data_IF_827122990771
#
_entry.id   IF_827122990771
#
_cell.length_a   1.000
_cell.length_b   1.000
_cell.length_c   1.000
_cell.angle_alpha   90.00
_cell.angle_beta   90.00
_cell.angle_gamma   90.00
#
_symmetry.space_group_name_H-M   'P 1'
#
loop_
_entity.id
_entity.type
_entity.pdbx_description
1 polymer ?
#
# COMPACT_ATOMS: atom_id res chain seq x y z
N UNK A 1 5.36 16.29 0.43
CA UNK A 1 5.68 17.09 1.82
C UNK A 1 5.70 16.31 2.93
N UNK A 2 4.82 15.23 3.83
CA UNK A 2 5.00 14.74 4.81
C UNK A 2 6.44 13.88 4.48
N UNK A 3 7.09 13.01 3.50
CA UNK A 3 8.21 12.43 3.35
C UNK A 3 9.31 13.55 3.74
N UNK A 4 9.36 14.10 3.38
CA UNK A 4 10.07 15.26 3.16
C UNK A 4 10.36 16.11 4.71
N UNK A 5 9.34 16.23 5.41
CA UNK A 5 9.38 16.86 6.68
C UNK A 5 9.54 16.00 7.97
N UNK A 6 9.18 14.84 7.56
CA UNK A 6 9.19 13.72 8.33
C UNK A 6 7.85 13.96 9.41
N UNK A 7 6.38 14.29 8.66
CA UNK A 7 5.14 14.33 8.98
C UNK A 7 4.84 12.85 8.84
N UNK A 8 4.10 11.69 10.36
CA UNK A 8 3.36 11.14 10.03
C UNK A 8 2.40 11.06 8.92
N UNK A 9 2.48 9.68 8.30
CA UNK A 9 1.57 9.48 7.48
C UNK A 9 1.05 7.92 7.34
N UNK A 10 -0.40 7.71 7.11
CA UNK A 10 -1.03 6.72 6.60
C UNK A 10 -1.74 6.97 5.66
N UNK A 11 -1.00 5.89 4.63
CA UNK A 11 -1.73 6.01 3.12
C UNK A 11 -2.88 4.87 3.06
N UNK A 12 -4.32 4.60 2.66
CA UNK A 12 -5.04 3.69 2.79
C UNK A 12 -5.85 3.43 1.46
N UNK A 13 -5.52 2.79 1.31
CA UNK A 13 -6.09 2.16 -0.41
C UNK A 13 -5.62 2.91 -1.26
N UNK A 14 -6.30 4.12 -2.01
CA UNK A 14 -5.40 4.73 -3.10
C UNK A 14 -4.78 5.61 -2.11
N UNK A 15 -4.57 6.09 -1.02
CA UNK A 15 -3.56 6.46 -0.34
C UNK A 15 -1.97 5.84 -0.52
N UNK A 16 -2.15 4.78 0.16
CA UNK A 16 -0.64 4.09 -0.27
C UNK A 16 -0.26 4.27 -2.03
N UNK A 17 -1.00 4.49 -3.26
CA UNK A 17 -0.82 4.07 -4.32
C UNK A 17 -0.53 5.50 -4.77
N UNK A 18 -0.65 6.65 -4.27
CA UNK A 18 -0.63 7.96 -4.40
C UNK A 18 1.04 8.25 -3.55
N UNK A 19 1.24 7.94 -2.25
CA UNK A 19 2.59 7.58 -1.88
C UNK A 19 3.55 6.77 -2.63
N UNK A 20 3.05 5.53 -3.05
CA UNK A 20 4.11 5.15 -4.28
C UNK A 20 4.17 6.29 -5.25
N UNK A 21 3.29 7.00 -6.11
CA UNK A 21 3.35 7.39 -7.01
C UNK A 21 4.54 8.58 -6.68
N UNK A 22 3.64 9.77 -5.34
CA UNK A 22 5.08 10.67 -5.09
C UNK A 22 6.27 10.42 -4.81
N UNK A 23 6.98 8.92 -4.45
CA UNK A 23 8.17 7.99 -4.11
C UNK A 23 9.04 8.55 -5.54
N UNK A 24 8.11 7.51 -6.48
CA UNK A 24 8.58 7.06 -7.90
C UNK A 24 8.91 8.20 -8.02
N UNK A 25 8.03 9.49 -8.58
CA UNK A 25 8.51 10.54 -8.84
C UNK A 25 9.78 11.66 -8.36
N UNK A 26 9.22 11.92 -7.15
CA UNK A 26 10.30 12.54 -6.25
C UNK A 26 11.53 11.94 -5.42
N UNK A 27 11.46 10.77 -5.65
CA UNK A 27 12.76 10.26 -5.13
C UNK A 27 13.44 9.76 -6.44
N UNK A 28 12.84 8.63 -7.50
CA UNK A 28 13.55 8.13 -8.29
C UNK A 28 13.53 8.89 -9.27
N UNK A 29 13.04 10.13 -9.60
CA UNK A 29 12.67 11.04 -10.67
C UNK A 29 12.32 10.50 -12.29
N UNK A 30 11.69 9.83 -11.44
CA UNK A 30 10.45 8.94 -12.72
C UNK A 30 9.39 9.90 -13.30
N UNK A 31 8.95 9.69 -14.44
CA UNK A 31 7.58 10.20 -15.06
C UNK A 31 6.75 9.14 -14.67
N UNK A 32 6.31 8.83 -13.64
CA UNK A 32 5.50 7.74 -13.41
C UNK A 32 3.96 8.61 -12.54
N UNK A 33 3.04 7.26 -12.59
CA UNK A 33 1.82 7.49 -12.56
C UNK A 33 1.20 6.01 -12.29
N UNK A 34 -0.37 6.49 -12.19
CA UNK A 34 -1.68 5.41 -11.88
C UNK A 34 -2.46 4.83 -13.25
N UNK A 35 -2.50 4.07 -13.75
CA UNK A 35 -3.23 3.70 -14.73
C UNK A 35 -4.81 4.04 -14.43
N UNK A 36 -4.93 4.28 -13.25
CA UNK A 36 -6.50 5.08 -13.12
C UNK A 36 -6.49 6.02 -13.25
N UNK A 37 -5.85 7.17 -13.19
CA UNK A 37 -6.29 8.12 -13.39
C UNK A 37 -5.43 8.51 -15.19
N UNK A 38 -4.75 8.38 -15.21
CA UNK A 38 -3.89 8.67 -16.48
C UNK A 38 -3.14 7.26 -17.66
N UNK A 39 -3.20 7.21 -18.32
CA UNK A 39 -2.59 5.78 -19.15
C UNK A 39 -1.37 6.16 -20.16
N UNK A 40 -0.95 7.77 -19.83
CA UNK A 40 0.11 8.22 -20.88
C UNK A 40 1.31 8.16 -20.05
N UNK A 41 1.62 8.19 -18.81
CA UNK A 41 3.15 8.45 -17.74
C UNK A 41 4.17 7.47 -18.61
N UNK A 42 5.17 7.27 -18.27
CA UNK A 42 6.29 6.62 -19.13
C UNK A 42 6.37 5.32 -17.94
N UNK A 43 5.98 5.48 -16.58
CA UNK A 43 5.97 4.57 -16.38
C UNK A 43 4.73 4.57 -14.95
N UNK A 44 3.89 3.53 -15.59
CA UNK A 44 2.73 2.95 -14.47
C UNK A 44 3.01 2.50 -13.67
N UNK A 45 3.57 3.16 -11.89
CA UNK A 45 3.82 2.13 -11.09
C UNK A 45 2.36 1.69 -10.25
N UNK A 46 1.58 2.14 -10.92
CA UNK A 46 -0.19 1.77 -10.35
C UNK A 46 -0.60 1.25 -11.70
N UNK A 47 -1.25 -0.19 -11.40
CA UNK A 47 -1.76 -0.59 -12.59
C UNK A 47 -2.24 -1.91 -12.09
N UNK A 48 -3.57 -1.82 -13.16
CA UNK A 48 -4.47 -3.42 -12.93
C UNK A 48 -3.83 -4.48 -13.44
N UNK A 49 -3.82 -5.20 -12.67
CA UNK A 49 -3.36 -6.69 -13.02
C UNK A 49 -3.79 -7.72 -14.02
N UNK A 50 -3.01 -8.25 -15.12
CA UNK A 50 -3.84 -8.78 -16.07
C UNK A 50 -4.59 -10.01 -15.34
N UNK A 51 -4.77 -10.59 -14.48
CA UNK A 51 -5.55 -11.48 -13.81
C UNK A 51 -6.82 -10.96 -13.58
N UNK A 52 -6.85 -9.73 -13.51
CA UNK A 52 -8.00 -8.68 -12.89
C UNK A 52 -8.98 -8.41 -14.04
N UNK A 53 -8.09 -8.34 -15.36
CA UNK A 53 -8.05 -7.65 -16.76
C UNK A 53 -9.29 -8.36 -17.32
N UNK A 54 -9.12 -10.49 -17.01
CA UNK A 54 -9.68 -11.15 -17.72
C UNK A 54 -10.84 -11.50 -17.10
N UNK A 55 -10.99 -10.86 -15.36
CA UNK A 55 -12.35 -11.03 -15.02
C UNK A 55 -13.42 -10.09 -15.15
N UNK A 56 -12.89 -8.86 -15.87
CA UNK A 56 -13.64 -7.67 -16.78
C UNK A 56 -14.81 -8.30 -17.53
N UNK A 57 -14.73 -9.52 -18.40
CA UNK A 57 -15.41 -10.09 -19.35
C UNK A 57 -16.42 -10.69 -18.30
N UNK A 58 -16.31 -10.90 -17.63
CA UNK A 58 -17.58 -11.91 -16.22
C UNK A 58 -18.18 -10.98 -15.12
N UNK A 59 -17.67 -9.31 -15.23
CA UNK A 59 -18.34 -8.25 -14.57
C UNK A 59 -18.16 -8.15 -13.55
N UNK A 60 -16.45 -8.78 -12.48
CA UNK A 60 -15.73 -8.35 -11.62
C UNK A 60 -14.27 -8.56 -12.33
N UNK A 61 -13.91 -7.32 -11.73
CA UNK A 61 -12.39 -6.92 -11.80
C UNK A 61 -11.99 -6.51 -10.02
N UNK A 62 -12.77 -6.13 -9.62
CA UNK A 62 -12.27 -5.24 -7.79
C UNK A 62 -12.12 -6.64 -7.28
N UNK A 63 -10.83 -6.09 -6.43
CA UNK A 63 -10.22 -7.15 -5.63
C UNK A 63 -11.66 -6.67 -4.42
N UNK A 64 -12.12 -7.45 -4.09
CA UNK A 64 -13.33 -6.95 -2.94
C UNK A 64 -13.62 -8.48 -1.97
N UNK A 65 -13.34 -7.90 -0.32
CA UNK A 65 -13.50 -8.68 0.32
C UNK A 65 -11.88 -9.16 1.59
N UNK A 66 -12.21 -9.99 1.98
CA UNK A 66 -11.10 -10.45 3.27
C UNK A 66 -9.73 -11.04 2.31
N UNK A 67 -8.41 -9.91 2.31
CA UNK A 67 -7.35 -11.29 2.18
C UNK A 67 -5.87 -11.23 3.05
N UNK A 68 -5.64 -12.05 3.58
CA UNK A 68 -4.70 -12.42 3.96
C UNK A 68 -3.39 -11.75 3.57
N UNK A 69 -2.52 -10.74 4.21
CA UNK A 69 -1.01 -10.52 4.00
C UNK A 69 -0.50 -11.03 4.80
N UNK A 70 0.69 -11.59 4.73
CA UNK A 70 1.90 -11.43 5.51
C UNK A 70 2.81 -10.84 5.58
N UNK A 71 3.22 -10.42 7.07
CA UNK A 71 3.72 -8.95 7.33
C UNK A 71 5.55 -9.13 7.49
N UNK A 72 5.88 -8.20 7.35
CA UNK A 72 7.25 -8.31 7.73
C UNK A 72 7.93 -6.53 8.64
N UNK A 73 9.07 -5.75 8.74
CA UNK A 73 9.34 -5.37 9.59
C UNK A 73 8.26 -4.21 10.33
N UNK A 74 8.32 -2.53 10.32
CA UNK A 74 7.23 -2.11 11.44
C UNK A 74 5.85 -2.82 11.13
N UNK A 75 5.32 -2.62 10.19
CA UNK A 75 3.75 -3.48 10.39
C UNK A 75 3.60 -4.69 11.15
N UNK A 76 4.64 -5.60 10.99
CA UNK A 76 4.71 -7.03 11.65
C UNK A 76 4.62 -6.67 13.30
N UNK A 77 5.22 -5.89 13.68
CA UNK A 77 5.72 -5.07 14.96
C UNK A 77 4.46 -4.61 15.65
N UNK A 78 3.79 -3.68 14.49
CA UNK A 78 2.23 -2.74 15.12
C UNK A 78 1.45 -3.51 15.30
N UNK A 79 1.17 -4.38 14.36
CA UNK A 79 0.14 -5.51 14.41
C UNK A 79 0.50 -7.07 15.53
N UNK A 80 1.92 -6.92 16.12
CA UNK A 80 2.08 -8.21 16.71
C UNK A 80 1.97 -9.39 15.69
N UNK A 81 1.90 -9.72 14.86
CA UNK A 81 1.60 -10.60 14.14
C UNK A 81 2.75 -10.93 13.24
N UNK A 82 2.86 -12.11 12.15
CA UNK A 82 3.70 -12.83 11.01
C UNK A 82 2.24 -12.28 9.92
N UNK A 83 0.90 -12.68 10.48
CA UNK A 83 0.05 -12.29 9.12
C UNK A 83 -1.16 -12.30 9.51
N UNK A 84 -1.74 -10.88 8.72
CA UNK A 84 -3.52 -10.09 9.23
C UNK A 84 -3.95 -10.63 8.20
N UNK A 85 -5.55 -10.48 8.68
CA UNK A 85 -6.77 -10.88 7.52
C UNK A 85 -7.55 -9.07 7.46
N UNK A 86 -7.03 -8.29 6.45
CA UNK A 86 -7.93 -6.88 5.69
C UNK A 86 -8.88 -7.10 4.97
N UNK A 87 -9.77 -6.00 4.85
CA UNK A 87 -10.77 -5.85 4.21
C UNK A 87 -10.40 -5.05 2.65
N UNK A 88 -10.44 -5.71 1.76
CA UNK A 88 -10.14 -4.66 0.09
C UNK A 88 -11.26 -4.70 -0.59
N UNK A 89 -11.16 -3.19 -1.23
CA UNK A 89 -11.96 -2.44 -1.98
C UNK A 89 -11.19 -1.80 -3.32
N UNK A 90 -10.61 -2.50 -3.95
CA UNK A 90 -9.96 -1.68 -5.30
C UNK A 90 -9.35 -2.58 -6.77
N UNK A 91 -9.52 -2.00 -7.50
CA UNK A 91 -8.92 -2.74 -8.83
C UNK A 91 -7.21 -2.54 -9.20
N UNK A 92 -6.88 -1.24 -8.48
CA UNK A 92 -5.37 -0.93 -9.18
C UNK A 92 -4.07 -1.37 -8.20
N UNK A 93 -3.28 -2.24 -8.37
CA UNK A 93 -2.13 -2.50 -7.29
C UNK A 93 -0.71 -1.92 -7.52
N UNK A 94 0.11 -2.02 -6.29
CA UNK A 94 1.55 -1.77 -6.93
C UNK A 94 2.04 -2.88 -8.25
N UNK A 95 2.23 -2.03 -9.14
CA UNK A 95 3.36 -2.94 -10.16
C UNK A 95 4.29 -3.47 -9.38
N UNK A 96 4.57 -4.85 -9.76
CA UNK A 96 5.27 -5.44 -9.34
C UNK A 96 6.92 -4.80 -10.23
N UNK A 97 6.73 -4.93 -11.04
CA UNK A 97 8.08 -4.47 -11.85
C UNK A 97 8.95 -3.26 -11.46
N UNK A 98 8.07 -2.14 -10.94
CA UNK A 98 9.34 -1.49 -9.88
C UNK A 98 9.23 -1.72 -8.72
N UNK A 99 9.15 -2.61 -7.83
CA UNK A 99 9.02 -2.85 -6.44
C UNK A 99 10.43 -2.94 -6.32
N UNK A 100 11.69 -3.78 -6.97
CA UNK A 100 12.88 -3.70 -6.66
C UNK A 100 13.32 -2.24 -6.86
N UNK A 101 13.41 -1.30 -7.95
CA UNK A 101 13.65 -0.21 -7.97
C UNK A 101 13.33 0.89 -6.16
N UNK A 102 11.96 0.77 -6.03
CA UNK A 102 11.32 1.39 -4.89
C UNK A 102 12.09 0.60 -3.54
N UNK A 103 12.40 -0.11 -3.52
CA UNK A 103 12.85 -0.97 -2.43
C UNK A 103 14.69 0.06 -2.33
N UNK A 104 15.18 -0.22 -3.31
CA UNK A 104 16.38 0.21 -3.34
C UNK A 104 16.69 1.92 -3.12
N UNK A 105 15.81 2.30 -2.78
CA UNK A 105 15.26 3.27 -2.73
C UNK A 105 15.00 3.92 -1.12
N UNK A 106 14.80 2.66 -0.80
CA UNK A 106 14.12 2.78 0.99
C UNK A 106 12.49 3.07 1.02
N UNK A 107 11.82 2.40 0.33
CA UNK A 107 10.46 2.04 -0.18
C UNK A 107 10.16 0.64 0.38
N UNK A 108 10.20 0.01 1.31
CA UNK A 108 9.95 -1.25 1.48
C UNK A 108 8.70 -1.86 1.23
N UNK A 109 8.14 -3.08 0.90
CA UNK A 109 7.42 -3.85 0.49
C UNK A 109 7.19 -4.40 2.22
N UNK A 110 6.51 -3.87 3.05
CA UNK A 110 6.39 -4.54 4.49
C UNK A 110 5.06 -5.69 4.65
N UNK A 111 4.07 -6.06 3.44
CA UNK A 111 3.34 -7.29 3.83
C UNK A 111 2.91 -7.13 2.11
N UNK A 112 2.23 -8.83 1.59
CA UNK A 112 2.80 -9.36 1.14
C UNK A 112 1.11 -10.29 1.01
N UNK A 113 0.42 -10.43 -0.15
CA UNK A 113 -0.70 -11.54 0.02
C UNK A 113 0.52 -12.58 -0.39
N UNK A 114 -0.07 -14.11 0.18
CA UNK A 114 0.37 -14.99 0.36
C UNK A 114 0.06 -15.69 -1.41
N UNK A 115 -1.25 -15.69 -1.54
CA UNK A 115 -1.12 -16.13 -2.56
C UNK A 115 -0.79 -15.38 -4.55
N UNK A 116 -1.04 -14.58 -4.16
CA UNK A 116 -0.50 -13.24 -5.57
C UNK A 116 1.10 -13.11 -5.59
N UNK A 117 1.36 -12.84 -4.42
CA UNK A 117 2.74 -11.83 -4.18
C UNK A 117 2.28 -10.51 -3.77
N UNK A 118 0.98 -9.92 -4.27
CA UNK A 118 1.08 -8.41 -4.10
C UNK A 118 1.28 -8.06 -3.32
N UNK A 119 1.66 -6.59 -3.68
CA UNK A 119 1.84 -5.90 -2.35
C UNK A 119 0.71 -4.92 -1.70
N UNK A 120 0.56 -5.48 -0.17
CA UNK A 120 0.00 -5.03 0.93
C UNK A 120 -0.11 -4.12 1.43
N UNK A 121 1.04 -4.04 1.80
CA UNK A 121 2.12 -2.93 3.03
C UNK A 121 3.08 -2.40 2.28
N UNK A 122 3.21 -1.02 2.34
CA UNK A 122 4.35 -0.33 1.90
C UNK A 122 4.81 0.20 3.28
N UNK A 123 6.29 0.53 3.15
CA UNK A 123 6.53 1.41 4.61
C UNK A 123 8.34 2.19 3.97
N UNK A 124 8.66 3.32 4.57
CA UNK A 124 9.38 3.71 5.21
C UNK A 124 10.50 3.90 6.39
N UNK A 125 10.86 2.36 6.79
CA UNK A 125 11.78 2.50 8.17
C UNK A 125 12.47 3.47 8.94
N UNK A 126 12.88 4.54 7.98
CA UNK A 126 13.78 5.90 8.35
C UNK A 126 12.85 6.96 8.81
N UNK A 127 11.90 6.97 8.35
CA UNK A 127 10.48 7.66 8.87
C UNK A 127 9.91 7.49 10.31
N UNK A 128 8.99 8.71 11.05
CA UNK A 128 8.33 8.46 12.47
C UNK A 128 7.42 7.58 12.53
N UNK A 129 6.52 7.89 11.08
CA UNK A 129 5.68 7.00 10.57
C UNK A 129 5.42 7.30 9.46
N UNK A 130 5.71 6.31 8.25
CA UNK A 130 5.30 6.45 6.79
C UNK A 130 4.90 5.12 6.31
N UNK A 131 3.64 5.04 6.53
CA UNK A 131 2.77 3.31 6.11
C UNK A 131 1.96 3.42 5.24
N UNK A 132 1.99 2.82 4.20
CA UNK A 132 0.88 2.51 3.15
C UNK A 132 0.23 1.04 3.25
N UNK A 133 -1.14 1.28 3.12
CA UNK A 133 -1.72 0.01 3.23
C UNK A 133 -2.54 -0.35 1.87
N UNK A 134 -2.81 -0.77 0.96
CA UNK A 134 -3.70 -1.24 -0.11
C UNK A 134 -5.29 -1.78 0.69
N UNK A 135 -5.20 -1.97 1.32
CA UNK A 135 -6.47 -2.58 2.55
C UNK A 135 -7.32 -1.32 2.76
N UNK A 136 -8.85 -1.79 3.42
CA UNK A 136 -9.14 -0.70 4.29
C UNK A 136 -9.70 -1.20 5.88
N UNK A 137 -8.45 -1.08 6.46
CA UNK A 137 -8.26 -1.09 7.84
C UNK A 137 -9.74 -0.44 9.06
N UNK A 138 -10.56 0.76 8.35
CA UNK A 138 -11.34 1.00 8.92
C UNK A 138 -12.40 0.08 9.28
N UNK A 139 -12.47 -1.17 8.24
CA UNK A 139 -13.95 -2.18 8.23
C UNK A 139 -13.41 -3.21 9.13
N UNK A 140 -12.29 -3.22 10.08
CA UNK A 140 -12.21 -4.14 10.79
C UNK A 140 -11.48 -2.90 12.13
N UNK A 141 -12.01 -2.07 12.25
CA UNK A 141 -11.55 -1.14 13.45
C UNK A 141 -12.85 -0.67 14.00
N UNK A 142 -12.98 -0.48 15.52
CA UNK A 142 -13.88 0.25 16.35
C UNK A 142 -13.75 0.86 17.34
N UNK A 143 -14.47 1.79 17.92
CA UNK A 143 -13.87 2.40 19.55
C UNK A 143 -13.48 1.34 20.81
N UNK A 144 -13.91 0.08 20.43
CA UNK A 144 -13.77 -0.88 21.61
C UNK A 144 -12.40 -1.89 21.14
N UNK A 145 -12.39 -2.09 19.47
CA UNK A 145 -11.07 -2.60 19.41
C UNK A 145 -10.43 -1.40 18.04
N UNK A 146 -10.07 -0.35 18.24
CA UNK A 146 -9.21 0.14 17.21
C UNK A 146 -8.16 -0.90 16.26
N UNK A 147 -8.48 -0.84 15.13
CA UNK A 147 -7.38 -1.24 14.16
C UNK A 147 -6.01 -0.92 14.85
N UNK A 148 -4.56 -1.60 14.68
CA UNK A 148 -3.44 -1.66 15.46
C UNK A 148 -2.85 0.21 14.55
N UNK A 149 -2.96 -0.09 13.48
CA UNK A 149 -2.53 0.81 12.64
C UNK A 149 -2.60 2.29 13.09
N UNK A 150 -4.40 2.48 13.48
CA UNK A 150 -4.69 3.64 13.67
C UNK A 150 -3.91 4.25 15.51
N UNK A 151 -4.34 3.40 15.88
CA UNK A 151 -3.71 3.44 17.32
C UNK A 151 -2.13 3.84 17.48
N UNK A 152 -0.96 3.07 16.83
CA UNK A 152 0.09 3.94 16.26
C UNK A 152 0.27 5.16 15.47
N UNK A 153 -0.64 5.25 14.55
CA UNK A 153 -0.20 6.53 13.75
C UNK A 153 -0.83 7.50 14.48
N UNK A 154 -1.98 7.44 15.69
CA UNK A 154 -2.36 8.54 16.66
C UNK A 154 -1.04 8.49 17.45
N UNK A 155 -0.58 7.87 17.79
CA UNK A 155 0.52 8.16 19.15
C UNK A 155 1.61 8.87 18.40
N UNK A 156 2.26 8.50 17.28
CA UNK A 156 3.23 8.94 16.66
C UNK A 156 3.36 10.39 16.22
N UNK A 157 2.20 11.14 16.42
CA UNK A 157 1.88 12.58 16.10
C UNK A 157 1.54 13.52 17.53
N UNK A 158 1.63 12.73 18.51
CA UNK A 158 1.47 13.20 19.70
C UNK A 158 3.71 13.54 20.37
#
# INVERSE_FOLDING_TARGET
>A
HCRKEDIPLLGICYGMQLLVVEFARDVLGMDAGSEELEDDFEHLVIKQMQDQKQVEKMGGTMRLGSYTAELEGEVSEIYGAEEVVERHRHRFELNPEYENKLEAEGLEVSGRNPETGLAEFVEIGQKTFFIGTQAHPEFNSSIENPNPLYHEFLKSTL
#
